data_IF_069853063909
#
_entry.id   IF_069853063909
#
_cell.length_a   1.000
_cell.length_b   1.000
_cell.length_c   1.000
_cell.angle_alpha   90.00
_cell.angle_beta   90.00
_cell.angle_gamma   90.00
#
_symmetry.space_group_name_H-M   'P 1'
#
loop_
_entity.id
_entity.type
_entity.pdbx_description
1 polymer ?
#
# COMPACT_ATOMS: atom_id res chain seq x y z
N UNK A 1 -11.54 13.18 -4.23
CA UNK A 1 -10.30 13.74 -4.33
C UNK A 1 -9.25 12.94 -3.30
N UNK A 2 -7.81 13.06 -3.54
CA UNK A 2 -6.87 12.57 -3.26
C UNK A 2 -6.46 13.34 -1.66
N UNK A 3 -6.18 12.92 -0.85
CA UNK A 3 -5.33 13.25 -0.06
C UNK A 3 -4.63 14.10 -0.32
N UNK A 4 -4.33 15.59 0.63
CA UNK A 4 -3.42 16.47 0.72
C UNK A 4 -2.03 16.32 1.04
N UNK A 5 -0.62 16.89 0.42
CA UNK A 5 0.19 16.54 1.17
C UNK A 5 0.91 18.30 1.99
N UNK A 6 1.62 17.56 2.71
CA UNK A 6 2.34 18.88 3.35
C UNK A 6 3.69 19.26 2.35
N UNK A 7 3.31 20.02 1.64
CA UNK A 7 4.51 20.30 0.58
C UNK A 7 5.89 20.67 1.71
N UNK A 8 5.36 22.01 1.57
CA UNK A 8 6.91 23.09 2.58
C UNK A 8 7.10 22.57 3.86
N UNK A 9 6.41 21.01 4.72
CA UNK A 9 7.60 20.70 5.60
C UNK A 9 8.11 19.73 4.66
N UNK A 10 7.81 19.11 3.58
CA UNK A 10 8.46 18.10 2.65
C UNK A 10 10.02 18.71 2.65
N UNK A 11 9.62 19.80 2.13
CA UNK A 11 10.90 20.35 0.90
C UNK A 11 11.50 20.99 2.51
N UNK A 12 11.47 21.46 3.40
CA UNK A 12 12.40 22.43 4.60
C UNK A 12 12.61 21.14 5.03
N UNK A 13 12.09 19.75 5.09
CA UNK A 13 12.93 18.52 5.76
C UNK A 13 14.20 18.24 5.09
N UNK A 14 13.92 17.67 3.55
CA UNK A 14 14.87 17.12 2.54
C UNK A 14 16.51 18.15 2.64
N UNK A 15 16.37 19.10 3.01
CA UNK A 15 17.44 19.83 2.82
C UNK A 15 18.23 20.08 4.36
N UNK A 16 17.69 18.90 5.65
CA UNK A 16 18.71 18.54 6.29
C UNK A 16 19.20 17.82 6.30
N UNK A 17 20.58 17.20 6.94
CA UNK A 17 21.37 16.09 7.36
C UNK A 17 20.54 14.99 7.56
N UNK A 18 20.65 14.03 7.40
CA UNK A 18 20.12 12.57 7.57
C UNK A 18 21.56 11.49 7.41
N UNK A 19 21.17 10.42 7.87
CA UNK A 19 21.58 8.96 7.51
C UNK A 19 21.39 8.18 6.01
N UNK A 20 22.03 8.77 5.11
CA UNK A 20 21.88 7.97 3.74
C UNK A 20 21.87 6.82 3.61
N UNK A 21 23.31 6.45 4.54
CA UNK A 21 23.55 4.77 4.80
C UNK A 21 22.45 3.83 5.02
N UNK A 22 21.51 4.14 5.88
CA UNK A 22 20.62 3.52 6.15
C UNK A 22 19.25 3.60 5.60
N UNK A 23 19.28 5.01 5.16
CA UNK A 23 17.47 5.06 4.11
C UNK A 23 17.24 5.29 2.83
N UNK A 24 18.77 5.42 2.41
CA UNK A 24 18.56 5.11 0.43
C UNK A 24 18.42 3.65 0.35
N UNK A 25 17.83 3.27 -0.72
CA UNK A 25 17.74 2.07 -1.47
C UNK A 25 17.57 1.81 -2.70
N UNK A 26 18.16 0.72 -3.52
CA UNK A 26 17.84 0.41 -4.82
C UNK A 26 16.22 0.23 -5.00
N UNK A 27 15.39 -0.88 -4.20
CA UNK A 27 14.01 -0.61 -3.90
C UNK A 27 13.54 -0.66 -2.14
N UNK A 28 13.02 0.08 -2.04
CA UNK A 28 12.16 0.53 -0.81
C UNK A 28 10.65 -0.08 -0.55
N UNK A 29 9.98 -0.35 0.37
CA UNK A 29 8.85 -0.77 0.66
C UNK A 29 9.03 -0.28 2.30
N UNK A 30 8.07 0.81 2.34
CA UNK A 30 7.49 1.21 3.67
C UNK A 30 5.89 0.90 3.94
N UNK A 31 6.03 0.51 5.20
CA UNK A 31 4.64 -0.40 5.52
C UNK A 31 4.48 -0.87 6.76
N UNK A 32 3.17 -1.49 6.99
CA UNK A 32 2.97 -2.78 7.67
C UNK A 32 3.34 -4.24 7.02
N UNK A 33 3.31 -5.60 7.16
CA UNK A 33 3.37 -6.57 6.36
C UNK A 33 1.70 -7.16 7.23
N UNK A 34 1.00 -6.18 8.28
CA UNK A 34 -0.21 -6.94 8.68
C UNK A 34 -0.12 -8.40 8.81
N UNK A 35 0.91 -8.90 9.63
CA UNK A 35 1.09 -10.25 10.09
C UNK A 35 1.92 -10.43 11.62
N UNK A 36 1.08 -8.96 12.35
CA UNK A 36 1.40 -8.87 13.81
C UNK A 36 0.33 -10.11 14.22
N UNK A 37 1.13 -10.41 15.58
CA UNK A 37 0.29 -11.91 16.17
C UNK A 37 -1.19 -11.56 16.67
N UNK A 38 -1.52 -10.69 16.44
CA UNK A 38 -2.88 -9.82 16.33
C UNK A 38 -4.11 -9.85 14.99
N UNK A 39 -3.08 -10.45 14.33
CA UNK A 39 -3.94 -10.51 12.75
C UNK A 39 -5.71 -11.72 13.20
N UNK A 40 -6.80 -10.44 12.69
CA UNK A 40 -7.78 -11.29 12.90
C UNK A 40 -8.09 -12.15 12.44
N UNK A 41 -7.79 -12.66 11.44
CA UNK A 41 -8.00 -13.75 10.46
C UNK A 41 -7.34 -15.12 11.08
N UNK A 42 -6.13 -14.56 11.50
CA UNK A 42 -4.78 -16.06 12.07
C UNK A 42 -5.53 -16.29 13.22
N UNK A 43 -6.09 -15.55 14.02
CA UNK A 43 -6.84 -15.85 15.26
C UNK A 43 -8.38 -16.44 15.06
N UNK A 44 -8.86 -16.63 14.34
CA UNK A 44 -10.01 -17.67 14.02
C UNK A 44 -9.84 -18.83 14.51
N UNK A 45 -10.48 -19.35 15.52
CA UNK A 45 -10.54 -20.51 15.98
C UNK A 45 -11.31 -21.45 16.39
N UNK A 46 -11.75 -22.58 15.95
CA UNK A 46 -12.80 -23.39 15.58
C UNK A 46 -13.45 -23.21 14.61
N UNK A 47 -13.57 -22.14 13.40
CA UNK A 47 -14.14 -22.20 12.12
C UNK A 47 -14.30 -23.88 11.59
N UNK A 48 -15.60 -24.13 10.91
CA UNK A 48 -15.08 -25.12 9.70
C UNK A 48 -14.10 -25.52 9.06
N UNK A 49 -13.39 -26.75 8.50
CA UNK A 49 -12.68 -26.69 7.42
C UNK A 49 -13.10 -26.54 6.41
N UNK A 50 -14.88 -26.50 6.00
CA UNK A 50 -15.22 -26.04 5.40
C UNK A 50 -15.10 -24.58 4.97
N UNK A 51 -15.71 -24.01 5.86
CA UNK A 51 -15.60 -22.22 6.16
C UNK A 51 -14.14 -22.07 6.09
N UNK A 52 -12.93 -22.61 6.43
CA UNK A 52 -11.44 -22.21 6.35
C UNK A 52 -11.35 -22.63 4.53
N UNK A 53 -11.04 -23.74 4.15
CA UNK A 53 -10.95 -23.67 2.55
C UNK A 53 -11.59 -23.10 1.64
N UNK A 54 -12.93 -22.59 2.41
CA UNK A 54 -13.63 -21.66 1.24
C UNK A 54 -13.13 -20.15 0.91
N UNK A 55 -12.87 -19.85 2.65
CA UNK A 55 -12.19 -18.35 2.33
C UNK A 55 -10.26 -18.17 1.78
N UNK A 56 -9.80 -19.25 2.02
CA UNK A 56 -8.57 -19.22 1.53
C UNK A 56 -9.01 -19.29 -0.17
N UNK A 57 -9.41 -19.92 -0.25
CA UNK A 57 -9.83 -20.06 -1.76
C UNK A 57 -10.39 -19.20 -2.40
N UNK A 58 -11.12 -18.33 -1.95
CA UNK A 58 -11.78 -16.93 -2.37
C UNK A 58 -10.43 -15.77 -2.28
N UNK A 59 -9.78 -15.79 -1.01
CA UNK A 59 -8.67 -14.57 -1.44
C UNK A 59 -7.60 -15.19 -2.07
N UNK A 60 -7.15 -16.56 -2.16
CA UNK A 60 -6.50 -16.64 -3.34
C UNK A 60 -6.79 -16.52 -4.78
N UNK A 61 -8.10 -16.78 -5.08
CA UNK A 61 -8.94 -16.25 -6.63
C UNK A 61 -8.51 -14.49 -6.35
N UNK A 62 -8.80 -13.77 -5.30
CA UNK A 62 -8.91 -12.29 -5.31
C UNK A 62 -6.99 -11.63 -5.72
N UNK A 63 -6.13 -12.62 -5.47
CA UNK A 63 -4.94 -12.48 -5.53
C UNK A 63 -4.53 -12.12 -6.95
N UNK A 64 -5.24 -12.46 -7.80
CA UNK A 64 -5.02 -12.58 -9.07
C UNK A 64 -5.68 -11.68 -9.72
N UNK A 65 -6.63 -10.71 -9.37
CA UNK A 65 -7.59 -9.64 -9.49
C UNK A 65 -7.22 -8.39 -9.09
N UNK A 66 -6.83 -7.59 -9.85
CA UNK A 66 -6.57 -6.04 -9.60
C UNK A 66 -7.89 -5.19 -9.87
N UNK A 67 -8.29 -4.08 -9.63
CA UNK A 67 -9.40 -3.19 -9.83
C UNK A 67 -10.85 -4.00 -9.58
N UNK A 68 -10.50 -4.68 -8.77
CA UNK A 68 -11.91 -5.30 -8.38
C UNK A 68 -12.01 -6.14 -7.00
N UNK A 69 -12.50 -5.78 -6.14
CA UNK A 69 -12.93 -6.91 -4.37
C UNK A 69 -14.22 -7.50 -4.28
N UNK A 70 -14.24 -8.65 -4.83
CA UNK A 70 -15.26 -9.50 -5.14
C UNK A 70 -15.41 -10.53 -3.17
N UNK A 71 -14.92 -10.10 -2.51
CA UNK A 71 -14.31 -10.48 -1.10
C UNK A 71 -15.88 -10.48 -0.07
N UNK A 72 -16.32 -8.97 -0.64
CA UNK A 72 -17.45 -9.05 0.66
C UNK A 72 -18.64 -10.34 -0.17
N UNK A 73 -19.13 -10.13 -1.46
CA UNK A 73 -19.69 -10.68 -2.20
C UNK A 73 -19.75 -12.38 -2.05
N UNK A 74 -19.01 -12.57 -2.29
CA UNK A 74 -18.61 -14.33 -1.49
C UNK A 74 -19.05 -14.79 -0.42
N UNK A 75 -19.14 -13.65 0.64
CA UNK A 75 -19.70 -13.95 1.92
C UNK A 75 -21.01 -14.03 1.68
N UNK A 76 -21.45 -15.57 1.85
CA UNK A 76 -22.69 -16.17 1.76
C UNK A 76 -23.01 -15.94 3.85
N UNK A 77 -24.70 -16.47 3.83
CA UNK A 77 -24.78 -16.36 5.34
C UNK A 77 -24.39 -17.00 6.11
N UNK A 78 -24.05 -18.59 5.74
CA UNK A 78 -23.87 -19.49 6.30
C UNK A 78 -22.57 -19.21 7.07
N UNK A 79 -21.37 -18.42 5.95
CA UNK A 79 -20.12 -18.27 6.48
C UNK A 79 -19.89 -17.42 7.46
N UNK A 80 -20.91 -16.01 7.21
CA UNK A 80 -20.80 -15.10 8.35
C UNK A 80 -21.73 -15.13 9.88
N UNK A 81 -22.68 -16.58 9.08
CA UNK A 81 -23.36 -16.51 10.89
C UNK A 81 -22.19 -17.28 11.42
N UNK A 82 -20.90 -18.33 10.60
CA UNK A 82 -20.13 -19.42 11.56
C UNK A 82 -19.28 -18.23 12.23
N UNK A 83 -18.63 -17.34 11.15
CA UNK A 83 -17.79 -16.30 12.00
C UNK A 83 -18.13 -15.67 12.59
N UNK A 84 -19.51 -15.21 12.89
CA UNK A 84 -20.04 -14.19 13.68
C UNK A 84 -20.28 -15.15 15.26
N UNK A 85 -20.33 -16.11 15.17
CA UNK A 85 -20.37 -17.54 16.38
C UNK A 85 -19.07 -17.81 16.74
N UNK A 86 -18.18 -17.49 16.13
CA UNK A 86 -16.60 -18.02 16.13
C UNK A 86 -15.86 -17.13 17.15
N UNK A 87 -16.36 -15.60 16.69
CA UNK A 87 -15.46 -14.34 16.86
C UNK A 87 -16.25 -14.08 17.91
N UNK A 88 -17.82 -14.16 18.29
CA UNK A 88 -18.74 -13.72 19.63
C UNK A 88 -18.74 -11.95 18.71
N UNK A 89 -18.82 -11.52 17.23
CA UNK A 89 -18.36 -10.64 16.98
C UNK A 89 -20.30 -10.04 17.24
N UNK A 90 -20.23 -8.76 17.68
CA UNK A 90 -21.67 -8.16 18.22
C UNK A 90 -21.70 -7.18 17.24
N UNK A 91 -22.79 -7.06 16.24
CA UNK A 91 -22.71 -5.21 15.48
C UNK A 91 -23.49 -4.46 16.59
N UNK A 92 -22.29 -2.95 16.84
CA UNK A 92 -23.25 -1.94 17.12
C UNK A 92 -24.55 -1.75 16.96
N UNK A 93 -25.74 -1.24 17.81
CA UNK A 93 -26.51 -1.29 17.00
C UNK A 93 -26.69 -0.23 15.94
N UNK A 94 -25.93 1.01 16.53
CA UNK A 94 -26.16 2.41 15.79
C UNK A 94 -24.76 2.40 14.58
N UNK A 95 -24.13 0.87 14.48
CA UNK A 95 -23.03 1.10 13.23
C UNK A 95 -23.52 0.66 12.16
N UNK A 96 -23.53 1.51 10.74
CA UNK A 96 -23.60 1.63 9.69
C UNK A 96 -23.73 0.26 8.58
N UNK A 97 -22.46 -0.53 9.35
CA UNK A 97 -21.14 -1.44 8.52
C UNK A 97 -22.46 -2.52 8.62
N UNK A 98 -22.01 -3.14 7.78
CA UNK A 98 -23.04 -4.86 7.49
C UNK A 98 -21.79 -5.84 8.23
N UNK A 99 -22.29 -7.05 8.57
CA UNK A 99 -21.29 -8.18 9.00
C UNK A 99 -20.25 -8.97 7.53
N UNK A 100 -20.81 -8.51 6.55
CA UNK A 100 -20.17 -9.12 5.10
C UNK A 100 -19.01 -7.84 5.05
N UNK A 101 -19.15 -6.72 5.27
CA UNK A 101 -17.86 -5.95 5.17
C UNK A 101 -16.46 -5.65 6.32
N UNK A 102 -17.43 -5.99 7.67
CA UNK A 102 -16.74 -6.24 8.24
C UNK A 102 -15.47 -7.47 8.40
N UNK A 103 -15.85 -8.61 7.95
CA UNK A 103 -15.69 -9.95 7.96
C UNK A 103 -14.34 -9.58 6.97
N UNK A 104 -15.23 -8.85 5.60
CA UNK A 104 -14.33 -8.88 4.59
C UNK A 104 -13.20 -8.24 4.54
N UNK A 105 -13.84 -6.87 4.77
CA UNK A 105 -12.33 -6.04 4.71
C UNK A 105 -11.46 -5.46 6.21
N UNK A 106 -12.10 -6.36 7.24
CA UNK A 106 -10.89 -6.13 8.81
C UNK A 106 -10.64 -7.75 8.59
N UNK A 107 -10.78 -8.81 8.21
CA UNK A 107 -10.10 -10.04 8.53
C UNK A 107 -9.88 -10.54 6.88
N UNK A 108 -10.53 -10.79 5.90
CA UNK A 108 -9.85 -11.16 4.60
C UNK A 108 -9.10 -10.07 3.61
N UNK A 109 -9.56 -8.45 3.67
CA UNK A 109 -8.77 -7.96 3.13
C UNK A 109 -7.65 -7.72 3.47
N UNK A 110 -7.54 -7.63 4.92
CA UNK A 110 -5.99 -7.52 5.45
C UNK A 110 -4.92 -8.90 5.20
N UNK A 111 -5.61 -9.84 6.03
CA UNK A 111 -4.95 -11.13 5.74
C UNK A 111 -4.23 -11.79 4.04
N UNK A 112 -5.29 -11.18 2.89
CA UNK A 112 -4.85 -10.85 1.27
C UNK A 112 -3.36 -10.17 1.24
N UNK A 113 -3.86 -8.85 2.22
CA UNK A 113 -2.98 -7.80 1.39
C UNK A 113 -1.64 -8.65 2.65
N UNK A 114 -1.75 -9.20 3.66
CA UNK A 114 -0.55 -9.72 4.05
C UNK A 114 0.13 -10.92 3.16
N UNK A 115 -0.64 -11.55 3.10
CA UNK A 115 -0.29 -12.66 2.11
C UNK A 115 0.81 -11.96 0.52
N UNK A 116 -0.26 -11.13 0.23
CA UNK A 116 0.50 -10.33 -0.87
C UNK A 116 2.28 -9.90 -0.87
N UNK A 117 2.10 -8.86 0.03
CA UNK A 117 2.99 -8.16 0.71
C UNK A 117 4.34 -9.03 0.90
N UNK A 118 4.24 -10.05 1.70
CA UNK A 118 5.00 -11.16 1.89
C UNK A 118 5.32 -11.72 0.43
N UNK A 119 4.82 -11.99 0.06
CA UNK A 119 5.00 -12.71 -1.89
C UNK A 119 5.65 -11.65 -2.38
N UNK A 120 4.72 -10.87 -3.00
CA UNK A 120 5.83 -9.50 -3.59
C UNK A 120 7.54 -9.17 -3.14
N UNK A 121 7.26 -9.09 -1.99
CA UNK A 121 8.79 -8.90 -1.48
C UNK A 121 9.62 -9.60 -0.96
N UNK A 122 9.19 -10.83 -0.99
CA UNK A 122 10.16 -11.90 -0.71
C UNK A 122 10.82 -12.17 -2.35
N UNK A 123 9.71 -11.88 -3.34
CA UNK A 123 10.18 -12.09 -4.94
C UNK A 123 10.71 -11.21 -5.26
N UNK A 124 11.10 -10.08 -4.93
CA UNK A 124 11.61 -8.64 -5.35
C UNK A 124 12.98 -8.89 -4.58
N UNK A 125 13.27 -9.39 -3.62
CA UNK A 125 14.50 -9.36 -2.15
C UNK A 125 15.23 -10.55 -3.17
N UNK A 126 14.51 -11.60 -3.88
CA UNK A 126 15.12 -12.93 -4.94
C UNK A 126 15.99 -12.58 -6.01
N UNK A 127 15.52 -11.09 -6.46
CA UNK A 127 16.23 -10.65 -8.21
C UNK A 127 17.16 -9.14 -7.09
N UNK A 128 16.59 -8.28 -6.47
CA UNK A 128 17.39 -7.32 -6.30
C UNK A 128 17.27 -6.72 -5.17
N UNK A 129 18.44 -5.75 -4.65
CA UNK A 129 18.76 -5.26 -3.11
C UNK A 129 17.06 -4.56 -2.35
N UNK A 130 16.81 -4.97 -1.79
CA UNK A 130 15.19 -4.65 -1.14
C UNK A 130 15.64 -4.26 0.52
N UNK A 131 15.35 -3.04 0.65
CA UNK A 131 15.49 -2.60 2.20
C UNK A 131 13.59 -2.63 2.52
N UNK A 132 13.42 -3.28 3.38
CA UNK A 132 12.11 -2.99 4.07
C UNK A 132 11.81 -2.15 5.36
N UNK A 133 10.73 -1.38 5.73
CA UNK A 133 10.63 -0.86 6.60
C UNK A 133 9.22 -0.72 7.46
N UNK A 134 9.36 -1.24 8.59
CA UNK A 134 8.40 -2.31 8.87
C UNK A 134 7.98 -2.35 10.39
N UNK A 135 6.93 -2.47 10.56
CA UNK A 135 6.54 -2.26 13.03
C UNK A 135 7.24 -3.86 12.71
N UNK A 136 7.55 -4.81 12.34
CA UNK A 136 7.51 -6.42 12.55
C UNK A 136 9.38 -6.54 12.67
N UNK A 137 9.87 -5.45 13.42
CA UNK A 137 11.43 -5.74 12.79
C UNK A 137 12.13 -7.23 13.01
N UNK A 138 11.38 -7.56 13.55
CA UNK A 138 12.31 -9.53 13.61
C UNK A 138 11.36 -10.17 12.39
N UNK A 139 10.94 -9.84 11.66
CA UNK A 139 10.37 -10.65 10.59
C UNK A 139 11.46 -10.75 9.75
N UNK A 140 12.10 -12.03 9.08
CA UNK A 140 12.50 -11.90 8.15
C UNK A 140 11.85 -12.56 6.70
N UNK A 141 12.47 -11.58 5.73
CA UNK A 141 12.53 -11.69 4.56
C UNK A 141 13.85 -12.39 3.69
N UNK A 142 13.74 -13.68 3.23
CA UNK A 142 15.14 -13.53 2.79
C UNK A 142 15.65 -12.66 1.53
N UNK A 143 16.98 -12.29 2.07
CA UNK A 143 17.93 -11.36 1.58
C UNK A 143 17.65 -10.10 1.06
N UNK A 144 16.08 -9.76 1.64
CA UNK A 144 15.82 -8.64 2.26
C UNK A 144 16.48 -8.14 3.41
N UNK A 145 16.81 -6.84 3.48
CA UNK A 145 17.00 -5.79 4.87
C UNK A 145 15.83 -5.19 5.26
N UNK A 146 15.89 -6.01 6.72
CA UNK A 146 14.66 -5.49 7.31
C UNK A 146 15.24 -4.30 8.58
N UNK A 147 14.89 -2.85 8.09
CA UNK A 147 15.32 -1.66 8.72
C UNK A 147 14.53 -1.52 9.79
N UNK A 148 13.10 -2.03 10.42
CA UNK A 148 12.15 -2.08 11.65
C UNK A 148 11.68 -0.82 10.94
N UNK A 149 10.69 0.07 12.11
CA UNK A 149 10.41 0.96 12.06
C UNK A 149 11.21 2.41 11.35
N UNK A 150 10.32 3.62 10.70
CA UNK A 150 10.89 4.25 10.15
C UNK A 150 10.15 5.42 10.68
N UNK A 151 10.67 6.25 10.95
CA UNK A 151 9.85 7.93 12.07
C UNK A 151 9.13 8.37 10.32
N UNK A 152 8.04 8.38 10.71
CA UNK A 152 6.99 9.06 9.55
C UNK A 152 7.12 10.54 8.96
N UNK A 153 7.48 11.46 10.46
CA UNK A 153 7.84 12.52 10.05
C UNK A 153 9.35 13.19 9.84
N UNK A 154 10.15 12.16 10.19
CA UNK A 154 11.76 12.76 10.20
C UNK A 154 12.26 11.81 9.19
N UNK A 155 11.83 10.31 9.06
CA UNK A 155 12.74 9.55 8.22
C UNK A 155 11.77 8.59 6.84
N UNK A 156 10.35 8.60 6.87
CA UNK A 156 10.47 8.82 5.53
C UNK A 156 10.30 9.57 4.23
N UNK A 157 10.63 10.83 4.77
CA UNK A 157 10.76 11.41 3.29
C UNK A 157 12.10 11.03 3.01
N UNK A 158 12.84 11.05 3.59
CA UNK A 158 14.33 11.35 3.00
C UNK A 158 14.37 9.39 2.42
N UNK A 159 13.67 8.44 2.94
CA UNK A 159 13.54 7.11 1.96
C UNK A 159 13.33 7.32 1.25
N UNK A 160 11.42 7.97 0.62
CA UNK A 160 11.36 8.06 -0.71
C UNK A 160 11.82 8.91 -1.28
N UNK A 161 12.92 9.69 -1.47
CA UNK A 161 13.34 10.71 -1.91
C UNK A 161 14.79 10.15 -2.63
N UNK A 162 15.46 9.18 -1.27
CA UNK A 162 17.22 8.53 -1.95
C UNK A 162 16.48 7.18 -2.48
N UNK A 163 15.15 6.07 -2.17
CA UNK A 163 15.29 5.11 -2.95
C UNK A 163 14.89 5.62 -4.25
N UNK A 164 15.58 4.30 -5.10
CA UNK A 164 15.68 4.41 -6.88
C UNK A 164 14.13 3.97 -7.00
N UNK A 165 13.58 3.50 -6.18
CA UNK A 165 12.31 2.70 -6.65
C UNK A 165 11.58 2.35 -5.39
N UNK A 166 10.62 3.30 -4.95
CA UNK A 166 9.56 3.05 -3.97
C UNK A 166 8.75 2.40 -4.12
N UNK A 167 8.37 0.97 -3.83
CA UNK A 167 6.98 -0.31 -4.27
C UNK A 167 6.39 0.12 -3.03
N UNK A 168 5.05 0.58 -3.23
CA UNK A 168 3.85 0.49 -2.98
C UNK A 168 2.83 -1.08 -3.46
N UNK A 169 2.31 -1.81 -1.94
CA UNK A 169 1.22 -2.69 -2.47
C UNK A 169 -0.07 -1.68 -1.36
N UNK A 170 -0.80 -1.05 -1.80
CA UNK A 170 -2.32 -1.19 -1.41
C UNK A 170 -2.92 -1.78 -0.92
N UNK A 171 -3.64 -2.28 0.50
CA UNK A 171 -4.17 -2.61 1.34
C UNK A 171 -5.65 -3.13 0.65
N UNK A 172 -6.36 -4.06 0.53
CA UNK A 172 -7.34 -4.83 -0.50
C UNK A 172 -8.05 -4.08 0.20
N UNK A 173 -8.43 -3.64 1.24
CA UNK A 173 -9.76 -3.03 1.89
C UNK A 173 -9.50 -1.75 0.63
N UNK A 174 -9.56 -1.09 0.27
CA UNK A 174 -8.75 0.28 -0.35
C UNK A 174 -9.06 0.02 -1.76
N UNK A 175 -11.04 0.20 -2.01
CA UNK A 175 -11.53 -0.99 -2.68
C UNK A 175 -11.69 0.94 -4.08
N UNK A 176 -11.83 1.76 -3.31
CA UNK A 176 -11.29 3.46 -4.14
C UNK A 176 -10.63 3.94 -3.39
N UNK A 177 -9.99 5.39 -4.54
CA UNK A 177 -9.34 6.61 -4.00
C UNK A 177 -7.82 6.03 -4.34
N UNK A 178 -6.89 7.32 -3.93
CA UNK A 178 -5.70 7.17 -3.92
C UNK A 178 -5.07 6.96 -2.50
N UNK A 179 -4.59 5.70 -2.23
CA UNK A 179 -3.76 5.38 -0.93
C UNK A 179 -2.60 7.02 -0.72
N UNK A 180 -2.84 7.11 0.41
CA UNK A 180 -2.21 8.47 1.43
C UNK A 180 -0.70 7.92 0.87
N UNK A 181 -0.28 7.05 1.11
CA UNK A 181 1.63 6.23 0.51
C UNK A 181 2.11 7.21 -0.58
N UNK A 182 1.13 6.96 -1.53
CA UNK A 182 1.62 7.07 -2.88
C UNK A 182 1.67 8.63 -3.33
N UNK A 183 0.76 9.58 -2.60
CA UNK A 183 0.75 10.89 -2.62
C UNK A 183 2.29 11.38 -2.13
N UNK A 184 2.25 10.33 -0.79
CA UNK A 184 3.64 10.84 0.11
C UNK A 184 4.89 10.19 -0.57
N UNK A 185 4.85 9.42 -1.33
CA UNK A 185 6.10 8.69 -2.01
C UNK A 185 6.29 10.41 -3.26
N UNK A 186 5.53 10.56 -4.09
CA UNK A 186 5.48 11.19 -5.21
C UNK A 186 5.47 12.46 -4.59
N UNK A 187 5.27 13.15 -3.54
CA UNK A 187 5.19 14.22 -2.86
C UNK A 187 6.98 15.14 -2.18
N UNK A 188 7.41 13.22 -2.24
CA UNK A 188 8.99 13.40 -2.05
C UNK A 188 10.14 13.56 -3.04
N UNK A 189 9.38 13.70 -4.22
CA UNK A 189 10.47 13.52 -5.35
C UNK A 189 10.39 11.72 -5.88
N UNK A 190 9.83 11.07 -5.16
CA UNK A 190 10.43 9.55 -5.55
C UNK A 190 9.31 9.31 -6.68
N UNK A 191 10.38 8.16 -7.14
CA UNK A 191 9.13 7.10 -8.47
C UNK A 191 8.49 6.25 -7.45
N UNK A 192 7.17 6.52 -7.59
CA UNK A 192 6.43 5.71 -7.29
C UNK A 192 6.40 3.61 -8.51
N UNK A 193 6.31 2.88 -7.76
CA UNK A 193 5.58 1.78 -8.10
C UNK A 193 4.95 0.92 -7.79
N UNK A 194 3.11 1.09 -8.38
CA UNK A 194 2.05 0.70 -7.71
C UNK A 194 1.75 -0.40 -7.93
N UNK A 195 0.29 -1.52 -6.92
CA UNK A 195 -0.24 -2.49 -7.74
C UNK A 195 -1.17 -1.33 -8.39
N UNK A 196 -1.75 -1.91 -9.73
CA UNK A 196 -3.20 -1.15 -10.46
C UNK A 196 -4.47 -0.47 -9.47
N UNK A 197 -4.23 0.84 -9.66
CA UNK A 197 -5.83 1.21 -8.94
C UNK A 197 -6.16 2.31 -9.82
N UNK A 198 -7.32 2.00 -10.00
CA UNK A 198 -8.19 3.34 -10.92
C UNK A 198 -8.08 3.94 -10.97
N UNK A 199 -8.18 4.78 -9.65
CA UNK A 199 -8.64 6.33 -9.27
C UNK A 199 -7.43 7.40 -9.81
N UNK A 200 -6.13 6.40 -9.79
CA UNK A 200 -5.21 7.32 -10.06
C UNK A 200 -5.47 7.81 -11.56
N UNK A 201 -5.79 7.11 -12.09
CA UNK A 201 -5.90 7.65 -14.10
C UNK A 201 -7.53 8.89 -13.66
N UNK A 202 -7.68 9.15 -13.00
CA UNK A 202 -8.42 11.05 -12.85
C UNK A 202 -7.69 11.77 -12.32
N UNK A 203 -6.38 11.36 -11.98
CA UNK A 203 -5.45 12.72 -11.62
C UNK A 203 -3.80 12.68 -12.19
N UNK A 204 -3.90 11.44 -12.92
CA UNK A 204 -2.24 10.78 -13.29
C UNK A 204 -2.55 10.08 -14.38
N UNK A 205 -1.34 10.16 -14.91
CA UNK A 205 -0.78 10.00 -16.67
C UNK A 205 -0.12 8.51 -16.09
N UNK A 206 -0.13 7.27 -16.49
CA UNK A 206 0.90 6.17 -16.29
C UNK A 206 1.66 6.21 -17.06
N UNK A 207 3.24 5.58 -17.33
CA UNK A 207 4.45 5.69 -17.32
C UNK A 207 4.82 7.89 -17.66
N UNK A 208 3.96 8.54 -17.23
CA UNK A 208 4.70 9.89 -17.29
C UNK A 208 4.77 10.58 -15.63
N UNK A 209 3.69 10.11 -14.68
CA UNK A 209 3.89 10.46 -13.48
C UNK A 209 3.99 9.44 -12.21
N UNK A 210 4.03 8.62 -12.58
CA UNK A 210 3.96 7.08 -11.70
C UNK A 210 3.61 5.86 -12.82
N UNK A 211 4.18 4.76 -12.23
CA UNK A 211 3.79 3.57 -12.74
C UNK A 211 3.68 2.84 -11.88
N UNK A 212 2.68 1.24 -12.62
CA UNK A 212 1.57 0.83 -11.82
C UNK A 212 2.20 -0.79 -12.53
N UNK A 213 1.85 -1.63 -12.00
CA UNK A 213 1.96 -3.36 -11.84
C UNK A 213 0.63 -4.20 -12.02
N UNK A 214 0.68 -5.10 -12.81
CA UNK A 214 -0.38 -6.02 -12.83
C UNK A 214 -0.21 -7.59 -12.72
N UNK A 215 0.29 -7.63 -12.32
CA UNK A 215 0.82 -8.93 -12.10
C UNK A 215 2.81 -8.89 -11.61
N UNK A 216 3.07 -9.82 -10.43
CA UNK A 216 4.40 -10.01 -9.46
C UNK A 216 5.32 -10.11 -11.25
N UNK A 217 5.44 -10.78 -12.30
CA UNK A 217 6.51 -11.04 -13.41
C UNK A 217 6.37 -9.59 -13.77
N UNK A 218 5.07 -8.87 -14.21
CA UNK A 218 5.53 -7.45 -14.83
C UNK A 218 5.95 -6.67 -13.77
N UNK A 219 5.99 -6.60 -12.44
CA UNK A 219 6.76 -5.76 -11.37
C UNK A 219 7.73 -6.11 -11.56
N UNK A 220 8.56 -7.16 -11.74
CA UNK A 220 10.00 -7.91 -11.94
C UNK A 220 10.51 -6.89 -12.88
N UNK A 221 10.06 -6.93 -14.27
CA UNK A 221 10.69 -6.39 -15.56
C UNK A 221 10.49 -4.76 -15.83
N UNK A 222 9.30 -4.47 -14.23
CA UNK A 222 9.49 -2.90 -14.64
C UNK A 222 10.97 -2.29 -13.38
N UNK A 223 10.54 -3.10 -12.37
CA UNK A 223 11.79 -2.71 -11.09
C UNK A 223 13.36 -2.90 -12.26
N UNK A 224 13.87 -3.85 -12.81
CA UNK A 224 14.67 -4.31 -13.93
C UNK A 224 14.94 -3.16 -15.02
N UNK A 225 13.90 -2.54 -15.53
CA UNK A 225 14.18 -1.73 -16.55
C UNK A 225 14.34 -0.42 -15.65
N UNK A 226 13.49 0.22 -14.51
CA UNK A 226 13.45 1.49 -14.39
C UNK A 226 15.01 1.63 -13.24
N UNK A 227 15.45 0.52 -12.75
CA UNK A 227 17.07 0.25 -12.21
C UNK A 227 18.40 0.81 -13.15
N UNK A 228 17.92 0.48 -14.25
CA UNK A 228 18.94 0.82 -15.52
C UNK A 228 18.57 1.79 -16.25
N UNK A 229 17.20 2.19 -16.34
CA UNK A 229 16.96 3.52 -17.03
C UNK A 229 16.60 4.57 -16.54
N UNK A 230 17.96 5.28 -15.67
CA UNK A 230 17.76 6.74 -15.00
C UNK A 230 17.20 7.83 -14.98
N UNK A 231 17.32 8.17 -16.46
CA UNK A 231 16.95 9.42 -16.80
C UNK A 231 15.23 8.91 -17.00
N UNK A 232 14.87 8.19 -17.53
CA UNK A 232 13.30 8.22 -17.49
C UNK A 232 12.51 8.17 -16.29
N UNK A 233 13.38 6.88 -15.33
CA UNK A 233 12.93 6.85 -14.21
C UNK A 233 13.04 8.48 -13.23
N UNK A 234 13.86 9.10 -13.18
CA UNK A 234 13.50 10.47 -12.91
C UNK A 234 12.94 11.59 -13.17
N UNK A 235 12.61 11.25 -14.73
CA UNK A 235 11.71 11.71 -15.45
C UNK A 235 10.26 12.16 -15.15
N UNK A 236 9.82 10.47 -14.87
CA UNK A 236 8.81 10.27 -14.15
C UNK A 236 8.59 10.83 -13.04
N UNK A 237 9.60 10.65 -11.57
CA UNK A 237 9.18 11.15 -10.49
C UNK A 237 9.10 12.26 -10.58
N UNK A 238 9.71 12.81 -11.04
CA UNK A 238 9.73 14.73 -11.34
C UNK A 238 8.48 15.48 -11.72
N UNK A 239 7.78 14.64 -12.90
CA UNK A 239 6.58 14.79 -13.28
C UNK A 239 5.25 14.07 -12.38
N UNK A 240 5.61 13.23 -11.45
CA UNK A 240 4.79 13.47 -10.67
C UNK A 240 4.80 14.22 -9.32
N UNK A 241 5.99 14.44 -8.96
CA UNK A 241 6.30 15.35 -7.82
C UNK A 241 5.66 17.33 -8.31
N UNK A 242 5.82 17.49 -9.55
CA UNK A 242 4.92 18.64 -9.83
C UNK A 242 3.25 18.64 -9.85
N UNK A 243 2.95 17.52 -10.27
CA UNK A 243 1.74 17.21 -10.72
C UNK A 243 0.97 16.97 -9.00
N UNK A 244 1.87 16.59 -8.17
CA UNK A 244 1.11 16.25 -6.97
C UNK A 244 1.23 17.85 -5.69
N UNK A 245 2.61 18.58 -6.57
CA UNK A 245 2.39 19.74 -5.28
C UNK A 245 1.70 20.50 -5.92
N UNK A 246 1.60 20.80 -7.28
CA UNK A 246 0.80 21.92 -7.76
C UNK A 246 -0.60 21.87 -7.29
N UNK A 247 -1.22 20.28 -7.20
CA UNK A 247 -2.89 20.40 -7.30
C UNK A 247 -3.29 19.53 -5.96
N UNK A 248 -2.60 19.12 -5.58
CA UNK A 248 -2.71 17.84 -3.96
C UNK A 248 -2.04 18.37 -2.57
N UNK A 249 -1.54 19.88 -2.86
CA UNK A 249 -1.08 20.49 -1.12
C UNK A 249 -2.16 20.74 -1.11
N UNK A 250 -1.67 21.18 0.89
CA UNK A 250 -2.76 21.60 1.79
C UNK A 250 -3.44 22.75 1.10
N UNK A 251 -2.41 23.89 1.03
CA UNK A 251 -2.76 25.06 0.35
C UNK A 251 -4.23 25.08 -0.58
N UNK A 252 -3.57 24.22 -1.91
CA UNK A 252 -4.39 24.10 -2.86
C UNK A 252 -5.31 23.22 -2.62
N UNK A 253 -5.86 22.34 -1.97
CA UNK A 253 -7.04 21.65 -1.62
C UNK A 253 -7.99 22.56 -0.43
N UNK A 254 -7.04 23.07 0.44
CA UNK A 254 -8.06 24.04 0.89
C UNK A 254 -8.86 25.80 0.53
N UNK A 255 -7.64 25.90 -0.54
CA UNK A 255 -8.57 26.55 -1.53
C UNK A 255 -9.59 26.42 -2.40
N UNK A 256 -9.40 25.00 -2.87
CA UNK A 256 -10.64 24.38 -3.53
C UNK A 256 -11.98 23.91 -2.73
N UNK A 257 -11.69 23.50 -1.29
CA UNK A 257 -12.59 24.01 -0.61
C UNK A 257 -13.71 25.21 -0.38
N UNK A 258 -12.62 26.19 0.26
CA UNK A 258 -13.32 27.59 0.17
C UNK A 258 -14.01 28.10 -0.85
N UNK A 259 -13.76 28.04 -1.72
CA UNK A 259 -14.46 28.21 -3.20
C UNK A 259 -15.62 27.40 -3.35
N UNK A 260 -15.90 26.31 -2.88
CA UNK A 260 -17.21 25.34 -3.04
C UNK A 260 -18.31 26.10 -2.07
N UNK A 261 -17.74 26.48 -0.75
CA UNK A 261 -18.57 26.39 0.12
C UNK A 261 -18.70 27.79 0.50
N UNK A 262 -18.33 29.03 -0.40
CA UNK A 262 -18.04 30.98 -0.71
C UNK A 262 -17.64 31.77 -0.03
#
# INVERSE_FOLDING_TARGET
>A
MPLPVNANRIHSLLQKPYDSARLSADVSFVGSLYNETHNLYDSLQGISSYTKGYLDAIMKAQSHVYGYNFLEECLTTPIITELQNTTHYQKNPDGVESLSFIFSDYYLCRKLTSMERINILTDVASHFPLKIFTPNKNYVIPNASNMGVADYLTETPYIFHDSKINLNITLRSIKSGIPLRCMEIMSCGGFLLTNFQSDFFKHFVAGEDFVYFESNDDMLQKIDYYLTHEKERTSIAESGYQKVIKNHSYETIFQQIFNIIG
#
